data_IF_527001607936
#
_entry.id   IF_527001607936
#
_cell.length_a   1.000
_cell.length_b   1.000
_cell.length_c   1.000
_cell.angle_alpha   90.00
_cell.angle_beta   90.00
_cell.angle_gamma   90.00
#
_symmetry.space_group_name_H-M   'P 1'
#
loop_
_entity.id
_entity.type
_entity.pdbx_description
1 polymer ?
#
# COMPACT_ATOMS: atom_id res chain seq x y z
N UNK A 1 26.11 5.15 5.79
CA UNK A 1 25.80 5.05 4.14
C UNK A 1 25.55 3.46 3.90
N UNK A 2 24.34 2.80 3.36
CA UNK A 2 24.38 1.91 3.11
C UNK A 2 25.17 0.93 2.00
N UNK A 3 25.64 0.08 1.82
CA UNK A 3 26.81 -0.81 1.55
C UNK A 3 25.93 -1.45 0.23
N UNK A 4 24.72 -2.07 0.49
CA UNK A 4 23.98 -3.13 -0.19
C UNK A 4 22.36 -3.15 -0.09
N UNK A 5 21.69 -3.15 -0.80
CA UNK A 5 19.86 -2.67 -0.62
C UNK A 5 18.97 -3.87 -1.53
N UNK A 6 18.39 -4.85 -0.92
CA UNK A 6 17.15 -5.24 -1.31
C UNK A 6 16.38 -4.49 -2.29
N UNK A 7 16.16 -4.36 -3.00
CA UNK A 7 14.77 -3.95 -3.32
C UNK A 7 13.33 -4.68 -3.69
N UNK A 8 12.48 -4.33 -2.61
CA UNK A 8 11.12 -5.11 -2.73
C UNK A 8 9.91 -4.64 -3.69
N UNK A 9 10.41 -4.94 -5.26
CA UNK A 9 9.92 -4.41 -6.00
C UNK A 9 10.41 -4.80 -7.17
N UNK A 10 9.08 -4.65 -8.38
CA UNK A 10 9.70 -5.02 -9.51
C UNK A 10 9.15 -4.03 -10.86
N UNK A 11 9.52 -4.21 -11.96
CA UNK A 11 9.19 -3.18 -13.00
C UNK A 11 10.12 -2.29 -13.13
N UNK A 12 9.11 -1.34 -13.61
CA UNK A 12 10.07 0.28 -13.18
C UNK A 12 10.19 0.71 -12.81
N UNK A 13 9.48 0.51 -11.03
CA UNK A 13 9.84 0.86 -9.85
C UNK A 13 11.16 0.51 -9.10
N UNK A 14 10.99 -0.61 -9.37
CA UNK A 14 13.00 -1.64 -9.18
C UNK A 14 14.05 -0.97 -10.15
N UNK A 15 13.83 -0.82 -11.23
CA UNK A 15 14.52 -0.12 -11.98
C UNK A 15 14.65 1.28 -11.71
N UNK A 16 13.96 1.71 -11.52
CA UNK A 16 14.02 3.62 -10.70
C UNK A 16 15.32 3.45 -9.75
N UNK A 17 14.95 2.58 -8.48
CA UNK A 17 15.83 2.61 -7.10
C UNK A 17 17.28 1.81 -8.25
N UNK A 18 16.87 0.77 -8.28
CA UNK A 18 18.31 0.76 -9.04
C UNK A 18 19.03 1.42 -9.54
N UNK A 19 18.80 2.66 -10.66
CA UNK A 19 19.40 3.21 -10.93
C UNK A 19 20.07 4.33 -9.86
N UNK A 20 18.84 4.81 -9.00
CA UNK A 20 19.31 5.32 -7.77
C UNK A 20 20.65 4.80 -6.76
N UNK A 21 20.09 3.54 -7.13
CA UNK A 21 21.85 2.72 -6.16
C UNK A 21 22.49 3.15 -6.88
N UNK A 22 22.88 2.43 -8.33
CA UNK A 22 24.25 2.60 -9.05
C UNK A 22 24.28 3.66 -8.55
N UNK A 23 23.84 5.63 -9.06
CA UNK A 23 24.18 6.73 -9.30
C UNK A 23 24.82 7.25 -7.84
N UNK A 24 24.63 6.42 -6.61
CA UNK A 24 25.06 6.40 -4.99
C UNK A 24 26.25 5.29 -5.14
N UNK A 25 26.68 4.51 -5.84
CA UNK A 25 27.98 3.72 -5.24
C UNK A 25 27.28 2.79 -4.31
N UNK A 26 25.73 1.87 -4.58
CA UNK A 26 25.26 0.76 -3.60
C UNK A 26 25.09 -0.22 -4.18
N UNK A 27 25.25 -1.17 -4.18
CA UNK A 27 24.94 -2.44 -5.22
C UNK A 27 23.88 -2.95 -4.46
N UNK A 28 23.18 -3.12 -5.61
CA UNK A 28 21.60 -3.30 -5.68
C UNK A 28 21.12 -5.02 -5.57
N UNK A 29 20.25 -5.45 -5.12
CA UNK A 29 19.62 -6.70 -5.10
C UNK A 29 18.21 -6.72 -5.60
N UNK A 30 18.06 -7.18 -6.97
CA UNK A 30 16.85 -7.54 -6.91
C UNK A 30 15.89 -8.49 -6.66
N UNK A 31 14.81 -8.38 -6.53
CA UNK A 31 13.82 -9.71 -6.18
C UNK A 31 13.09 -9.93 -7.68
N UNK A 32 12.75 -11.25 -8.26
CA UNK A 32 12.10 -11.38 -9.49
C UNK A 32 11.05 -12.55 -8.76
N UNK A 33 9.72 -12.66 -9.71
CA UNK A 33 9.08 -13.79 -9.28
C UNK A 33 9.49 -14.79 -10.78
N UNK A 34 9.29 -15.83 -10.89
CA UNK A 34 9.44 -16.88 -11.74
C UNK A 34 9.29 -16.27 -13.47
N UNK A 35 7.90 -15.96 -13.58
CA UNK A 35 7.95 -15.16 -15.21
C UNK A 35 8.62 -13.84 -15.24
N UNK A 36 9.23 -13.23 -13.79
CA UNK A 36 9.99 -11.64 -14.36
C UNK A 36 11.34 -11.80 -14.62
N UNK A 37 12.00 -13.17 -14.24
CA UNK A 37 13.37 -13.35 -14.62
C UNK A 37 13.39 -12.52 -15.46
N UNK A 38 13.22 -12.65 -16.73
CA UNK A 38 13.96 -11.75 -18.24
C UNK A 38 13.50 -10.26 -18.16
N UNK A 39 13.01 -9.44 -17.09
CA UNK A 39 12.51 -8.07 -16.66
C UNK A 39 13.92 -7.46 -16.77
N UNK A 40 13.64 -6.46 -17.02
CA UNK A 40 14.95 -5.32 -17.50
C UNK A 40 15.76 -4.64 -15.66
N UNK A 41 14.47 -4.96 -14.99
CA UNK A 41 15.70 -4.58 -13.39
C UNK A 41 16.24 -5.87 -12.96
N UNK A 42 16.11 -6.88 -13.10
CA UNK A 42 16.51 -8.06 -13.20
C UNK A 42 17.81 -8.49 -13.62
N UNK A 43 18.24 -8.05 -14.78
CA UNK A 43 19.44 -7.96 -15.89
C UNK A 43 20.22 -7.33 -15.26
N UNK A 44 19.88 -6.15 -14.51
CA UNK A 44 20.66 -4.61 -14.36
C UNK A 44 21.16 -4.56 -13.15
N UNK A 45 20.35 -5.24 -12.23
CA UNK A 45 20.90 -5.47 -10.59
C UNK A 45 21.91 -6.02 -10.37
N UNK A 46 22.88 -5.99 -9.12
CA UNK A 46 24.29 -6.02 -9.32
C UNK A 46 24.01 -7.86 -8.96
N UNK A 47 22.96 -8.28 -8.22
CA UNK A 47 22.29 -9.54 -7.85
C UNK A 47 21.17 -9.64 -7.88
N UNK A 48 20.25 -10.96 -8.54
CA UNK A 48 19.19 -11.13 -8.33
C UNK A 48 18.34 -12.49 -7.85
N UNK A 49 17.58 -12.44 -6.41
CA UNK A 49 17.46 -13.90 -6.06
C UNK A 49 15.67 -13.72 -6.65
N UNK A 50 15.36 -15.22 -7.03
CA UNK A 50 14.15 -15.44 -7.54
C UNK A 50 13.12 -15.88 -5.89
N UNK A 51 12.08 -15.06 -5.82
CA UNK A 51 11.35 -14.90 -4.43
C UNK A 51 9.73 -15.84 -4.52
N UNK A 52 9.76 -16.83 -5.71
CA UNK A 52 8.36 -17.41 -5.77
C UNK A 52 7.68 -17.64 -6.96
N UNK A 53 6.82 -17.93 -7.41
CA UNK A 53 6.05 -17.94 -8.24
C UNK A 53 5.10 -16.79 -8.78
N UNK A 54 4.34 -17.06 -10.09
CA UNK A 54 3.84 -15.81 -10.41
C UNK A 54 2.77 -14.67 -9.55
N UNK A 55 2.10 -15.76 -8.95
CA UNK A 55 1.50 -15.31 -7.72
C UNK A 55 1.83 -14.28 -6.74
N UNK A 56 1.60 -13.24 -6.94
CA UNK A 56 2.04 -11.91 -6.00
C UNK A 56 2.01 -12.52 -4.64
N UNK A 57 1.21 -13.11 -3.53
CA UNK A 57 0.73 -13.70 -2.66
C UNK A 57 1.71 -14.79 -2.28
N UNK A 58 2.68 -14.95 -2.69
CA UNK A 58 3.82 -16.52 -2.93
C UNK A 58 5.26 -15.46 -3.40
N UNK A 59 5.28 -14.75 -3.50
CA UNK A 59 6.49 -13.96 -3.88
C UNK A 59 6.59 -12.26 -2.93
N UNK A 60 5.90 -11.54 -3.78
CA UNK A 60 6.24 -10.10 -3.72
C UNK A 60 5.52 -9.51 -2.21
N UNK A 61 4.75 -10.29 -1.68
CA UNK A 61 3.82 -9.96 -0.78
C UNK A 61 4.25 -11.00 0.14
N UNK A 62 4.90 -12.06 0.10
CA UNK A 62 5.18 -13.04 1.23
C UNK A 62 6.56 -12.27 1.92
N UNK A 63 6.21 -11.69 3.09
CA UNK A 63 7.53 -10.89 3.91
C UNK A 63 8.44 -11.87 4.60
N UNK A 64 8.00 -13.35 4.93
CA UNK A 64 9.34 -14.18 5.39
C UNK A 64 10.31 -14.57 4.24
N UNK A 65 9.68 -14.71 3.10
CA UNK A 65 10.73 -14.66 1.99
C UNK A 65 11.28 -13.90 1.32
N UNK A 66 11.08 -12.45 1.28
CA UNK A 66 11.73 -10.85 1.25
C UNK A 66 12.81 -11.50 2.57
N UNK A 67 12.41 -11.43 3.86
CA UNK A 67 13.14 -11.65 4.60
C UNK A 67 14.81 -12.29 4.33
N UNK A 68 14.31 -13.74 4.18
CA UNK A 68 15.45 -14.98 3.43
C UNK A 68 16.42 -14.06 2.47
N UNK A 69 15.31 -13.74 1.39
CA UNK A 69 16.55 -13.05 0.82
C UNK A 69 17.32 -11.94 1.05
N UNK A 70 16.68 -11.45 2.20
CA UNK A 70 18.07 -10.21 2.68
C UNK A 70 19.05 -10.91 3.16
N UNK A 71 18.60 -11.83 4.05
CA UNK A 71 19.51 -12.57 4.65
C UNK A 71 20.73 -13.39 4.00
N UNK A 72 20.08 -14.41 2.90
CA UNK A 72 21.08 -14.34 1.37
C UNK A 72 21.83 -13.77 1.15
N UNK A 73 21.23 -12.67 0.56
CA UNK A 73 22.30 -11.38 -0.16
C UNK A 73 23.18 -10.98 1.04
N UNK A 74 23.13 -10.79 2.40
CA UNK A 74 23.54 -9.91 3.11
C UNK A 74 23.32 -8.49 2.94
N UNK A 75 22.26 -8.09 2.48
CA UNK A 75 22.05 -7.05 2.31
C UNK A 75 22.05 -5.52 3.60
N UNK A 76 22.18 -4.59 3.61
CA UNK A 76 21.77 -4.03 4.80
C UNK A 76 20.33 -3.46 5.21
N UNK A 77 20.04 -3.11 4.35
CA UNK A 77 18.42 -2.26 3.78
C UNK A 77 17.87 -2.83 3.05
N UNK A 78 16.09 -2.67 3.07
CA UNK A 78 15.43 -2.75 2.12
C UNK A 78 14.79 -2.00 1.42
N UNK A 79 14.45 -1.60 0.30
CA UNK A 79 13.84 -0.54 -0.45
C UNK A 79 12.33 -0.95 -0.92
N UNK A 80 11.17 -0.94 -0.50
CA UNK A 80 10.04 -1.42 -0.86
C UNK A 80 9.11 -0.80 -2.17
N UNK A 81 9.75 0.01 -2.15
CA UNK A 81 9.48 0.91 -3.97
C UNK A 81 7.89 1.56 -3.37
N UNK A 82 7.39 1.45 -4.31
CA UNK A 82 5.47 2.28 -4.28
C UNK A 82 4.48 0.62 -4.24
N UNK A 83 3.39 1.14 -3.75
CA UNK A 83 2.93 -0.29 -3.71
C UNK A 83 3.49 -1.75 -3.50
N UNK A 84 2.70 -2.82 -3.07
CA UNK A 84 3.08 -4.16 -2.56
C UNK A 84 2.78 -3.77 -1.02
N UNK A 85 4.32 -4.01 -0.26
CA UNK A 85 4.61 -3.98 1.19
C UNK A 85 4.97 -2.31 1.36
N UNK A 86 4.80 -1.34 0.27
CA UNK A 86 5.63 -0.22 0.93
C UNK A 86 4.82 0.51 1.99
N UNK A 87 2.87 0.36 2.43
CA UNK A 87 2.55 1.09 2.95
C UNK A 87 2.32 -0.26 3.83
N UNK A 88 2.68 -1.28 4.22
CA UNK A 88 2.30 -2.43 5.06
C UNK A 88 2.85 -1.96 6.49
N UNK A 89 2.55 -1.98 7.81
CA UNK A 89 3.47 -1.30 8.87
C UNK A 89 4.33 -2.68 9.41
N UNK A 90 3.02 -4.03 8.89
CA UNK A 90 3.78 -5.36 9.46
C UNK A 90 5.14 -5.59 8.77
N UNK A 91 5.18 -5.68 8.13
CA UNK A 91 6.55 -5.63 6.85
C UNK A 91 7.45 -4.75 7.48
N UNK A 92 6.96 -3.56 7.72
CA UNK A 92 8.37 -2.59 7.95
C UNK A 92 9.07 -3.22 9.47
N UNK A 93 7.84 -3.86 10.08
CA UNK A 93 7.95 -3.89 11.83
C UNK A 93 9.22 -5.35 12.07
N UNK A 94 8.70 -6.21 10.71
CA UNK A 94 9.57 -7.62 10.40
C UNK A 94 10.70 -7.29 10.02
N UNK A 95 10.92 -6.22 9.02
CA UNK A 95 12.22 -5.38 8.56
C UNK A 95 13.53 -5.45 9.59
N UNK A 96 12.76 -4.60 10.63
CA UNK A 96 13.64 -3.54 11.53
C UNK A 96 13.82 -4.62 12.82
N UNK A 97 12.60 -5.56 12.78
CA UNK A 97 12.99 -6.73 14.09
C UNK A 97 14.12 -7.64 13.38
N UNK A 98 14.19 -7.69 11.87
CA UNK A 98 15.40 -8.88 11.45
C UNK A 98 16.57 -8.16 11.76
N UNK A 99 16.83 -6.83 11.72
CA UNK A 99 18.11 -6.24 11.83
C UNK A 99 18.23 -4.80 10.85
N UNK A 100 17.42 -5.29 9.93
CA UNK A 100 17.90 -4.23 8.31
C UNK A 100 17.25 -3.38 8.76
N UNK A 101 17.43 -1.80 7.73
CA UNK A 101 16.79 -0.75 7.73
C UNK A 101 15.79 -1.09 6.78
N UNK A 102 14.54 -0.55 7.39
CA UNK A 102 12.89 0.06 6.36
C UNK A 102 14.01 1.46 5.75
N UNK A 103 14.07 1.17 4.33
CA UNK A 103 13.95 2.39 3.51
C UNK A 103 12.62 3.10 3.95
N UNK A 104 12.37 4.25 4.23
CA UNK A 104 11.09 4.90 4.39
C UNK A 104 10.44 4.65 5.42
N UNK A 105 9.28 5.37 6.14
CA UNK A 105 8.90 6.01 7.68
C UNK A 105 9.22 5.04 8.21
N UNK A 106 8.95 4.90 9.50
CA UNK A 106 8.89 4.13 10.60
C UNK A 106 7.65 3.30 10.75
N UNK A 107 7.63 2.04 11.28
CA UNK A 107 6.56 1.11 11.42
C UNK A 107 5.16 1.88 11.92
N UNK A 108 5.59 2.42 12.94
CA UNK A 108 4.22 3.17 13.53
C UNK A 108 3.84 4.41 12.83
N UNK A 109 4.68 5.33 11.86
CA UNK A 109 4.02 6.02 11.03
C UNK A 109 3.26 5.67 9.52
N UNK A 110 3.92 4.60 9.15
CA UNK A 110 2.73 3.88 8.48
C UNK A 110 1.19 3.67 8.80
N UNK A 111 1.62 2.87 10.31
CA UNK A 111 0.23 2.54 11.00
C UNK A 111 -0.83 3.67 11.02
N UNK A 112 -0.37 4.69 11.61
CA UNK A 112 -1.27 5.52 11.84
C UNK A 112 -1.64 6.42 11.00
N UNK A 113 -0.60 6.86 9.60
CA UNK A 113 -0.92 7.14 8.46
C UNK A 113 -2.06 6.18 7.58
N UNK A 114 -1.55 4.92 7.23
CA UNK A 114 -2.50 4.06 6.43
C UNK A 114 -3.96 4.22 7.59
N UNK A 115 -4.31 4.43 8.50
CA UNK A 115 -5.72 4.98 9.19
C UNK A 115 -5.90 5.77 8.46
N UNK A 116 -7.03 6.27 7.80
CA UNK A 116 -8.09 7.12 7.41
C UNK A 116 -8.59 8.60 8.62
N UNK A 117 -8.89 7.95 9.93
CA UNK A 117 -9.25 8.72 10.89
C UNK A 117 -7.99 9.05 11.84
N UNK A 118 -6.86 8.06 11.75
CA UNK A 118 -6.23 8.70 13.04
C UNK A 118 -5.43 9.40 12.43
N UNK A 119 -4.88 9.38 11.03
CA UNK A 119 -4.10 10.32 9.97
C UNK A 119 -4.95 11.39 9.81
N UNK A 120 -6.43 11.67 10.00
CA UNK A 120 -6.82 13.42 10.26
C UNK A 120 -7.44 13.57 11.30
N UNK A 121 -6.96 13.17 12.83
CA UNK A 121 -6.41 13.09 14.16
C UNK A 121 -5.36 14.02 14.10
N UNK A 122 -4.36 12.91 13.80
CA UNK A 122 -3.07 13.87 14.07
C UNK A 122 -2.28 14.91 13.00
N UNK A 123 -3.38 14.92 11.66
CA UNK A 123 -2.69 16.26 10.84
C UNK A 123 -3.97 17.29 11.91
N UNK A 124 -5.00 16.54 11.98
CA UNK A 124 -5.47 18.00 13.17
C UNK A 124 -4.90 18.41 13.95
N UNK A 125 -4.66 17.82 15.03
CA UNK A 125 -3.58 17.91 16.37
C UNK A 125 -2.36 18.39 15.66
N UNK A 126 -1.54 18.39 14.67
CA UNK A 126 -0.46 19.29 14.25
C UNK A 126 -0.96 20.48 13.60
N UNK A 127 -2.11 21.29 14.02
CA UNK A 127 -2.57 22.80 13.03
C UNK A 127 -2.87 22.28 11.95
N UNK A 128 -3.13 21.09 11.60
CA UNK A 128 -3.54 21.63 9.63
C UNK A 128 -5.41 21.24 9.33
N UNK A 129 -5.35 22.18 8.43
CA UNK A 129 -6.83 22.35 7.77
C UNK A 129 -7.00 21.13 7.14
N UNK A 130 -7.64 20.48 7.98
CA UNK A 130 -8.72 19.48 7.60
C UNK A 130 -10.14 19.25 6.92
N UNK A 131 -10.30 18.97 5.88
CA UNK A 131 -11.95 18.88 5.55
C UNK A 131 -12.78 18.32 6.07
N UNK A 132 -13.98 18.67 6.13
CA UNK A 132 -14.87 18.63 7.27
C UNK A 132 -15.68 17.32 7.23
N UNK A 133 -15.88 16.60 8.13
CA UNK A 133 -16.13 15.76 8.04
C UNK A 133 -15.90 14.48 9.26
N UNK A 134 -17.31 13.42 8.97
CA UNK A 134 -17.32 12.29 10.25
C UNK A 134 -16.14 11.59 10.49
N UNK A 135 -16.30 10.77 11.94
CA UNK A 135 -15.18 10.00 11.92
C UNK A 135 -16.57 9.06 11.45
N UNK A 136 -15.89 7.47 11.80
CA UNK A 136 -16.52 6.32 11.50
C UNK A 136 -17.88 6.65 12.28
N UNK A 137 -18.79 6.54 11.00
CA UNK A 137 -20.22 6.36 11.15
C UNK A 137 -20.92 4.97 10.58
N UNK A 138 -22.07 4.44 11.49
CA UNK A 138 -22.53 2.86 10.94
C UNK A 138 -23.36 3.46 9.83
N UNK A 139 -24.02 2.52 8.89
CA UNK A 139 -25.20 2.75 8.00
C UNK A 139 -26.50 2.33 8.78
N UNK A 140 -26.34 2.01 9.82
CA UNK A 140 -28.14 1.93 11.05
C UNK A 140 -27.83 2.82 11.35
N UNK A 141 -27.24 3.92 12.13
CA UNK A 141 -27.49 5.03 12.84
C UNK A 141 -28.32 5.95 13.09
N UNK A 142 -28.97 6.71 13.56
CA UNK A 142 -30.04 7.60 13.63
C UNK A 142 -29.12 8.90 13.57
N UNK A 143 -28.03 8.61 14.25
CA UNK A 143 -26.64 9.32 14.67
C UNK A 143 -25.74 10.12 13.32
N UNK A 144 -25.81 9.11 12.40
CA UNK A 144 -25.24 8.89 10.81
C UNK A 144 -26.53 10.00 10.19
N UNK A 145 -27.18 10.06 10.21
CA UNK A 145 -28.30 10.92 9.28
C UNK A 145 -28.56 12.45 10.12
N UNK A 146 -28.08 12.86 11.63
CA UNK A 146 -27.79 13.91 12.24
C UNK A 146 -26.47 14.22 11.54
N UNK A 147 -24.97 13.51 11.44
CA UNK A 147 -24.17 14.30 11.39
C UNK A 147 -24.20 14.34 9.89
N UNK A 148 -24.75 13.94 8.94
CA UNK A 148 -24.98 14.53 7.67
C UNK A 148 -25.51 15.39 7.18
N UNK A 149 -27.12 15.93 8.27
CA UNK A 149 -27.58 16.79 8.08
C UNK A 149 -26.53 18.42 8.57
N UNK A 150 -25.52 17.80 9.76
CA UNK A 150 -24.56 18.62 9.71
C UNK A 150 -23.76 19.34 9.10
N UNK A 151 -22.98 18.34 8.15
CA UNK A 151 -22.29 18.47 7.47
C UNK A 151 -22.64 18.91 5.63
N UNK A 152 -24.17 19.09 5.53
CA UNK A 152 -24.68 19.23 4.00
C UNK A 152 -24.29 18.48 3.38
N UNK A 153 -25.31 18.41 2.46
CA UNK A 153 -25.34 17.54 1.22
C UNK A 153 -24.81 18.51 -0.02
N UNK A 154 -24.81 18.36 -1.36
CA UNK A 154 -24.09 17.06 -1.31
C UNK A 154 -23.17 16.65 -1.08
N UNK A 155 -22.79 15.22 -0.34
CA UNK A 155 -21.50 14.78 0.71
C UNK A 155 -21.20 13.59 -0.26
N UNK A 156 -19.85 13.04 0.47
CA UNK A 156 -18.92 11.95 0.11
C UNK A 156 -19.12 10.83 1.11
N UNK A 157 -19.47 9.60 0.71
CA UNK A 157 -19.53 8.49 1.36
C UNK A 157 -18.39 8.03 0.83
N UNK A 158 -17.11 7.71 2.05
CA UNK A 158 -16.00 6.77 2.28
C UNK A 158 -15.79 5.39 2.53
N UNK A 159 -15.73 4.78 2.15
CA UNK A 159 -15.58 3.57 3.41
C UNK A 159 -14.09 3.66 3.86
N UNK A 160 -13.94 3.04 4.95
CA UNK A 160 -12.72 3.04 6.36
C UNK A 160 -11.69 2.63 5.49
N UNK A 161 -12.13 0.99 4.98
CA UNK A 161 -10.68 0.35 4.16
C UNK A 161 -10.64 0.77 3.05
N UNK A 162 -10.98 1.15 2.08
CA UNK A 162 -11.22 1.61 0.79
C UNK A 162 -10.07 2.70 0.36
N UNK A 163 -9.22 1.64 -0.56
CA UNK A 163 -8.05 2.67 -1.69
C UNK A 163 -8.48 3.24 -2.74
N UNK A 164 -7.70 4.22 -3.73
CA UNK A 164 -7.95 3.83 -5.09
C UNK A 164 -9.15 4.31 -5.74
N UNK A 165 -9.77 5.16 -5.14
CA UNK A 165 -11.19 5.75 -5.46
C UNK A 165 -12.65 4.46 -5.19
N UNK A 166 -12.06 3.39 -4.88
CA UNK A 166 -13.50 2.78 -4.78
C UNK A 166 -13.77 2.84 -3.62
N UNK A 167 -15.34 2.66 -3.52
CA UNK A 167 -16.08 2.79 -2.15
C UNK A 167 -16.19 4.06 -2.35
N UNK A 168 -16.26 4.84 -2.73
CA UNK A 168 -16.94 6.48 -3.15
C UNK A 168 -18.16 6.47 -3.51
N UNK A 169 -18.74 7.19 -3.04
CA UNK A 169 -20.43 7.34 -3.42
C UNK A 169 -20.77 8.96 -3.24
N UNK A 170 -20.99 9.49 -3.92
CA UNK A 170 -21.77 10.93 -4.20
C UNK A 170 -22.99 10.60 -3.40
N UNK A 171 -23.62 11.19 -2.09
CA UNK A 171 -24.95 11.70 -1.98
C UNK A 171 -25.53 12.87 -1.92
N UNK A 172 -26.16 13.11 -2.53
CA UNK A 172 -27.26 14.11 -3.15
C UNK A 172 -28.26 15.18 -2.17
N UNK A 173 -28.69 14.34 -1.46
CA UNK A 173 -30.14 14.33 -0.83
C UNK A 173 -30.36 13.12 0.46
N UNK A 174 -30.93 13.26 1.62
CA UNK A 174 -30.86 12.79 2.92
C UNK A 174 -32.17 11.14 2.37
N UNK A 175 -32.59 10.53 1.72
CA UNK A 175 -33.14 9.91 0.83
C UNK A 175 -32.00 8.65 0.43
N UNK A 176 -31.25 9.33 -0.21
CA UNK A 176 -29.77 7.93 -0.63
C UNK A 176 -29.34 7.99 0.25
N UNK A 177 -28.96 8.41 1.47
CA UNK A 177 -28.31 8.29 2.51
C UNK A 177 -28.26 7.20 3.03
N UNK A 178 -28.59 6.03 2.88
CA UNK A 178 -28.62 4.66 3.86
C UNK A 178 -28.52 3.75 2.99
N UNK A 179 -28.81 3.84 1.81
CA UNK A 179 -28.70 3.44 0.92
C UNK A 179 -26.99 3.29 0.13
N UNK A 180 -27.23 4.42 -0.56
CA UNK A 180 -25.48 4.61 -0.85
C UNK A 180 -24.65 3.73 0.29
N UNK A 181 -24.93 3.85 1.62
CA UNK A 181 -23.81 3.28 2.31
C UNK A 181 -23.68 1.70 2.87
N UNK A 182 -24.89 1.38 2.57
CA UNK A 182 -24.97 -0.46 2.59
C UNK A 182 -24.31 -0.73 1.49
N UNK A 183 -24.78 -0.01 -0.05
CA UNK A 183 -23.75 -0.78 -1.22
C UNK A 183 -22.02 -0.31 -0.85
N UNK A 184 -22.12 0.83 -0.70
CA UNK A 184 -20.65 1.33 -0.08
C UNK A 184 -20.10 0.07 0.73
N UNK A 185 -20.62 -0.45 1.69
CA UNK A 185 -20.35 -1.25 2.60
C UNK A 185 -20.21 -3.09 2.01
N UNK A 186 -21.08 -3.00 0.99
CA UNK A 186 -21.15 -4.40 0.25
C UNK A 186 -20.14 -4.45 -1.01
N UNK A 187 -19.90 -3.68 -1.59
CA UNK A 187 -18.70 -3.41 -2.58
C UNK A 187 -17.12 -3.83 -2.03
N UNK A 188 -16.73 -3.15 -0.74
CA UNK A 188 -15.72 -3.52 -0.21
C UNK A 188 -16.03 -4.90 0.57
N UNK A 189 -17.15 -5.88 0.66
CA UNK A 189 -16.98 -7.13 1.53
C UNK A 189 -17.05 -7.61 -0.37
N UNK A 190 -17.35 -7.37 -1.04
CA UNK A 190 -17.02 -8.16 -2.00
C UNK A 190 -15.46 -8.37 -2.97
N UNK A 191 -14.80 -7.01 -2.75
CA UNK A 191 -13.80 -6.83 -2.98
C UNK A 191 -12.47 -7.85 -1.73
N UNK A 192 -12.83 -8.04 -0.84
CA UNK A 192 -12.31 -8.75 0.07
C UNK A 192 -12.23 -10.55 -0.32
N UNK A 193 -13.66 -10.62 -1.05
CA UNK A 193 -13.91 -12.22 -1.15
C UNK A 193 -13.80 -12.71 -2.70
N UNK A 194 -13.62 -11.60 -3.57
CA UNK A 194 -13.38 -11.92 -5.01
C UNK A 194 -12.36 -11.02 -5.49
N UNK A 195 -10.96 -11.04 -5.19
CA UNK A 195 -10.01 -10.79 -6.22
C UNK A 195 -9.98 -11.17 -7.21
N UNK A 196 -10.52 -11.30 -8.29
CA UNK A 196 -9.92 -11.57 -9.56
C UNK A 196 -8.56 -11.35 -10.01
N UNK A 197 -7.95 -11.84 -10.04
CA UNK A 197 -6.51 -11.51 -10.86
C UNK A 197 -6.83 -10.26 -11.80
N UNK A 198 -6.57 -9.08 -11.66
CA UNK A 198 -6.29 -8.53 -12.82
C UNK A 198 -5.52 -8.58 -13.75
N UNK A 199 -5.83 -9.85 -15.02
CA UNK A 199 -5.37 -9.93 -16.09
C UNK A 199 -5.75 -8.61 -17.10
N UNK A 200 -4.98 -7.36 -17.24
CA UNK A 200 -4.70 -7.20 -18.82
C UNK A 200 -3.24 -6.74 -18.63
N UNK A 201 -2.93 -7.46 -19.77
CA UNK A 201 -1.68 -7.06 -20.60
C UNK A 201 -1.81 -5.61 -21.03
N UNK A 202 -0.90 -4.84 -20.31
CA UNK A 202 -0.72 -3.31 -21.31
C UNK A 202 0.16 -4.12 -22.64
N UNK A 203 -0.28 -3.79 -23.47
CA UNK A 203 -0.06 -3.78 -25.19
C UNK A 203 0.61 -2.27 -25.08
N UNK A 204 1.72 -2.32 -25.31
CA UNK A 204 2.73 -0.99 -25.64
C UNK A 204 2.80 -1.42 -27.12
N UNK A 205 2.26 -0.47 -27.86
CA UNK A 205 2.29 -0.34 -29.37
C UNK A 205 3.68 0.69 -28.93
#
# INVERSE_FOLDING_TARGET
MFKKILIANRGEIALRVLKACKEMGIESVAVYSEPDKELKHVKMADEAICIGPAQSSKSYLNIPTLISACEVAGVDAIHPGVGFLAENDHFADQVVDSGYTFIGPDPESIRVMGNKISAKEMATSAGLQCVPGSGRVSATNRETIEIAKEIGYPLLIKAAAGGGGKGIKIVREEEELLSSMRITQQELSLIHISEPTRRTPISYA
#
